data_IF_513400640189
#
_entry.id   IF_513400640189
#
_cell.length_a   1.000
_cell.length_b   1.000
_cell.length_c   1.000
_cell.angle_alpha   90.00
_cell.angle_beta   90.00
_cell.angle_gamma   90.00
#
_symmetry.space_group_name_H-M   'P 1'
#
loop_
_entity.id
_entity.type
_entity.pdbx_description
1 polymer ?
#
# COMPACT_ATOMS: atom_id res chain seq x y z
N UNK A 1 -2.27 16.64 -13.44
CA UNK A 1 -2.28 15.23 -12.79
C UNK A 1 -3.37 14.77 -11.90
N UNK A 2 -3.75 13.63 -12.29
CA UNK A 2 -5.04 12.86 -11.52
C UNK A 2 -4.16 11.99 -10.30
N UNK A 3 -5.16 12.17 -9.25
CA UNK A 3 -4.61 11.55 -7.84
C UNK A 3 -6.14 10.60 -7.60
N UNK A 4 -5.91 9.19 -6.98
CA UNK A 4 -6.96 8.60 -6.74
C UNK A 4 -6.88 8.44 -5.16
N UNK A 5 -7.85 8.58 -4.43
CA UNK A 5 -8.01 8.13 -3.15
C UNK A 5 -8.01 6.37 -3.41
N UNK A 6 -7.68 5.56 -2.79
CA UNK A 6 -8.01 4.36 -2.50
C UNK A 6 -7.92 3.26 -1.22
N UNK A 7 -8.72 2.32 -1.23
CA UNK A 7 -8.58 1.38 0.35
C UNK A 7 -7.98 0.13 -0.25
N UNK A 8 -7.25 -0.41 0.65
CA UNK A 8 -6.44 -1.71 0.41
C UNK A 8 -7.07 -2.27 2.22
N UNK A 9 -7.91 -3.61 1.25
CA UNK A 9 -7.59 -4.45 2.44
C UNK A 9 -6.85 -5.55 2.42
N UNK A 10 -6.07 -5.96 4.46
CA UNK A 10 -5.28 -6.94 4.37
C UNK A 10 -6.45 -8.35 5.29
N UNK A 11 -6.55 -8.96 4.29
CA UNK A 11 -7.35 -10.28 4.57
C UNK A 11 -6.75 -10.97 6.00
N UNK A 12 -5.33 -10.81 5.84
CA UNK A 12 -4.81 -11.68 7.11
C UNK A 12 -5.04 -11.28 8.44
N UNK A 13 -4.58 -9.57 8.25
CA UNK A 13 -4.73 -8.86 9.34
C UNK A 13 -5.78 -8.06 9.63
N UNK A 14 -7.08 -8.33 8.91
CA UNK A 14 -8.28 -7.39 8.86
C UNK A 14 -8.27 -6.12 9.22
N UNK A 15 -7.25 -5.61 8.34
CA UNK A 15 -7.07 -4.29 8.19
C UNK A 15 -7.02 -3.36 6.94
N UNK A 16 -7.77 -2.25 6.92
CA UNK A 16 -7.78 -1.31 6.16
C UNK A 16 -6.31 0.18 5.84
N UNK A 17 -6.02 -0.13 4.75
CA UNK A 17 -5.10 1.13 4.77
C UNK A 17 -5.53 1.36 3.17
N UNK A 18 -6.04 3.05 3.81
CA UNK A 18 -6.38 4.21 3.32
C UNK A 18 -5.30 5.21 3.06
N UNK A 19 -4.93 5.46 1.02
CA UNK A 19 -4.41 6.26 0.71
C UNK A 19 -4.68 6.95 -0.06
N UNK A 20 -3.70 7.48 -0.90
CA UNK A 20 -3.52 8.79 -2.01
C UNK A 20 -3.04 8.42 -3.15
N UNK A 21 -2.72 8.42 -4.58
CA UNK A 21 -1.57 8.23 -5.18
C UNK A 21 -1.73 8.60 -6.76
N UNK A 22 -0.89 9.01 -7.24
CA UNK A 22 -1.30 9.20 -9.19
C UNK A 22 -1.54 7.55 -9.59
N UNK A 23 -0.75 6.40 -9.41
CA UNK A 23 -0.76 5.40 -9.43
C UNK A 23 -1.26 4.39 -8.11
N UNK A 24 -2.31 4.24 -8.03
CA UNK A 24 -2.73 2.94 -6.97
C UNK A 24 -2.37 1.96 -6.98
N UNK A 25 -1.98 1.24 -8.31
CA UNK A 25 -1.56 0.23 -8.78
C UNK A 25 -0.13 -0.26 -8.35
N UNK A 26 0.61 0.25 -8.66
CA UNK A 26 2.21 0.59 -8.02
C UNK A 26 2.27 0.62 -6.12
N UNK A 27 1.16 1.25 -5.73
CA UNK A 27 1.12 1.13 -4.50
C UNK A 27 0.93 -0.35 -3.85
N UNK A 28 -0.13 -0.88 -4.48
CA UNK A 28 -0.67 -2.63 -3.90
C UNK A 28 0.45 -3.57 -4.45
N UNK A 29 1.00 -3.30 -5.40
CA UNK A 29 2.55 -3.93 -5.35
C UNK A 29 3.37 -3.72 -4.71
N UNK A 30 3.84 -2.46 -4.14
CA UNK A 30 4.28 -2.45 -2.75
C UNK A 30 3.86 -2.91 -1.48
N UNK A 31 2.69 -3.05 -1.55
CA UNK A 31 1.94 -3.51 -0.05
C UNK A 31 2.39 -4.74 0.21
N UNK A 32 2.67 -5.40 -0.91
CA UNK A 32 2.15 -6.87 -0.96
C UNK A 32 3.71 -7.41 -1.05
N UNK A 33 4.76 -6.62 -2.14
CA UNK A 33 6.17 -6.97 -1.81
C UNK A 33 6.63 -6.25 -0.54
N UNK A 34 6.81 -5.68 0.04
CA UNK A 34 7.49 -5.09 1.02
C UNK A 34 7.84 -6.39 1.89
N UNK A 35 8.30 -7.08 1.99
CA UNK A 35 9.03 -7.59 2.51
C UNK A 35 10.12 -6.83 3.40
N UNK A 36 9.98 -5.60 4.07
CA UNK A 36 10.81 -4.95 4.70
C UNK A 36 11.59 -6.02 5.79
N UNK A 37 12.92 -6.54 5.69
CA UNK A 37 13.85 -6.30 6.45
C UNK A 37 14.03 -4.47 6.55
N UNK A 38 13.65 -4.28 7.46
CA UNK A 38 13.78 -2.67 8.41
C UNK A 38 14.89 -2.85 8.80
N UNK A 39 16.11 -2.42 7.62
CA UNK A 39 17.28 -0.96 8.11
C UNK A 39 16.83 -0.38 9.18
N UNK A 40 16.54 -0.82 10.25
CA UNK A 40 16.57 0.26 10.84
C UNK A 40 18.11 0.55 11.37
N UNK A 41 19.07 1.71 10.90
CA UNK A 41 20.29 2.57 11.54
C UNK A 41 19.63 3.65 12.19
#
# INVERSE_FOLDING_TARGET
MKYYIYIIYNPVSKKYYVGQSNDPWKRLIQHNESTKEKYTG
#
